data_IF_463448124760
#
_entry.id   IF_463448124760
#
_cell.length_a   1.000
_cell.length_b   1.000
_cell.length_c   1.000
_cell.angle_alpha   90.00
_cell.angle_beta   90.00
_cell.angle_gamma   90.00
#
_symmetry.space_group_name_H-M   'P 1'
#
loop_
_entity.id
_entity.type
_entity.pdbx_description
1 polymer ?
#
# COMPACT_ATOMS: atom_id res chain seq x y z
N UNK A 1 -19.68 1.09 31.29
CA UNK A 1 -19.62 0.42 29.60
C UNK A 1 -18.71 -0.83 28.76
N UNK A 2 -17.75 -1.49 29.73
CA UNK A 2 -17.04 -2.18 29.27
C UNK A 2 -17.50 -3.63 29.61
N UNK A 3 -19.09 -3.51 30.89
CA UNK A 3 -19.92 -5.06 31.01
C UNK A 3 -20.49 -5.03 29.71
N UNK A 4 -21.27 -3.81 29.24
CA UNK A 4 -22.16 -3.74 28.08
C UNK A 4 -21.84 -4.39 27.28
N UNK A 5 -21.02 -4.00 26.43
CA UNK A 5 -19.67 -4.07 25.63
C UNK A 5 -19.53 -5.40 25.74
N UNK A 6 -19.21 -6.23 26.47
CA UNK A 6 -18.80 -7.39 26.84
C UNK A 6 -20.33 -8.67 26.46
N UNK A 7 -21.36 -7.94 26.82
CA UNK A 7 -22.44 -8.80 26.71
C UNK A 7 -22.85 -8.52 24.76
N UNK A 8 -22.72 -7.59 24.67
CA UNK A 8 -22.95 -6.78 23.50
C UNK A 8 -21.99 -8.05 22.35
N UNK A 9 -21.06 -7.72 22.61
CA UNK A 9 -19.60 -8.75 21.58
C UNK A 9 -20.35 -10.16 21.83
N UNK A 10 -20.75 -10.62 22.90
CA UNK A 10 -20.95 -12.04 22.88
C UNK A 10 -21.81 -12.50 21.76
N UNK A 11 -22.94 -11.14 21.85
CA UNK A 11 -23.72 -11.46 20.51
C UNK A 11 -23.32 -11.84 19.23
N UNK A 12 -22.33 -11.32 18.62
CA UNK A 12 -21.85 -11.78 17.11
C UNK A 12 -21.52 -13.00 17.33
N UNK A 13 -21.78 -14.11 18.70
CA UNK A 13 -21.21 -15.63 18.65
C UNK A 13 -19.81 -15.76 17.34
N UNK A 14 -19.02 -14.99 18.00
CA UNK A 14 -17.09 -15.33 17.08
C UNK A 14 -16.41 -15.88 17.98
N UNK A 15 -16.45 -15.80 19.16
CA UNK A 15 -16.06 -16.96 20.56
C UNK A 15 -15.48 -15.60 21.07
N UNK A 16 -15.25 -15.51 22.63
CA UNK A 16 -15.40 -15.21 23.77
C UNK A 16 -13.99 -14.01 23.59
N UNK A 17 -13.98 -13.01 24.12
CA UNK A 17 -13.31 -11.69 24.33
C UNK A 17 -11.29 -12.51 24.29
N UNK A 18 -11.69 -13.45 25.43
CA UNK A 18 -10.11 -14.12 25.55
C UNK A 18 -9.85 -14.81 24.35
N UNK A 19 -10.99 -15.54 23.62
CA UNK A 19 -10.38 -16.59 22.72
C UNK A 19 -10.39 -15.93 21.16
N UNK A 20 -10.95 -14.90 20.89
CA UNK A 20 -11.28 -14.02 19.64
C UNK A 20 -9.86 -13.33 20.29
N UNK A 21 -9.12 -12.42 20.93
CA UNK A 21 -8.30 -11.09 21.20
C UNK A 21 -6.64 -12.23 20.63
N UNK A 22 -6.88 -13.71 21.63
CA UNK A 22 -5.41 -14.15 21.24
C UNK A 22 -5.17 -14.68 20.27
N UNK A 23 -6.57 -14.93 19.35
CA UNK A 23 -6.62 -15.43 17.90
C UNK A 23 -5.81 -14.54 17.18
N UNK A 24 -6.67 -13.23 17.27
CA UNK A 24 -6.21 -12.31 16.80
C UNK A 24 -4.71 -11.44 16.81
N UNK A 25 -4.53 -11.83 18.38
CA UNK A 25 -3.04 -10.94 18.39
C UNK A 25 -2.16 -11.85 17.54
N UNK A 26 -1.81 -13.57 17.53
CA UNK A 26 -1.47 -14.20 16.87
C UNK A 26 -1.60 -13.98 15.34
N UNK A 27 -2.56 -13.84 14.64
CA UNK A 27 -2.22 -13.46 13.51
C UNK A 27 -1.69 -12.14 13.57
N UNK A 28 -1.93 -10.91 13.82
CA UNK A 28 -0.87 -9.93 13.65
C UNK A 28 0.93 -10.24 14.23
N UNK A 29 1.44 -10.96 15.07
CA UNK A 29 2.60 -11.43 15.24
C UNK A 29 2.82 -12.51 13.48
N UNK A 30 1.85 -13.22 13.31
CA UNK A 30 2.35 -14.05 12.80
C UNK A 30 2.05 -14.59 11.11
N UNK A 31 1.33 -13.06 10.32
CA UNK A 31 0.92 -12.77 9.44
C UNK A 31 1.02 -13.06 8.52
N UNK A 32 0.79 -14.17 7.64
CA UNK A 32 1.27 -14.57 6.41
C UNK A 32 2.26 -15.60 6.21
N UNK A 33 2.51 -16.63 7.31
CA UNK A 33 3.14 -17.73 8.05
C UNK A 33 2.57 -18.55 8.38
N UNK A 34 3.25 -19.89 8.30
CA UNK A 34 2.52 -20.91 9.19
C UNK A 34 1.59 -21.42 10.02
N UNK A 35 2.50 -20.15 10.92
CA UNK A 35 1.65 -19.90 12.54
C UNK A 35 0.60 -19.22 12.75
N UNK A 36 0.30 -18.79 11.30
CA UNK A 36 -1.02 -17.39 11.28
C UNK A 36 -2.13 -18.69 11.51
N UNK A 37 -2.92 -18.44 12.56
CA UNK A 37 -4.21 -18.97 12.27
C UNK A 37 -5.11 -19.14 11.87
N UNK A 38 -5.17 -18.11 10.34
CA UNK A 38 -6.29 -18.22 9.34
C UNK A 38 -5.44 -17.50 8.04
N UNK A 39 -4.30 -17.84 7.88
CA UNK A 39 -3.62 -17.38 6.86
C UNK A 39 -4.15 -17.43 5.46
N UNK A 40 -3.71 -16.03 4.57
CA UNK A 40 -4.74 -16.42 3.74
C UNK A 40 -3.86 -16.89 2.33
N UNK A 41 -2.38 -17.40 2.68
CA UNK A 41 -1.93 -18.28 1.85
C UNK A 41 -2.09 -19.65 1.64
N UNK A 42 -3.12 -20.07 2.81
CA UNK A 42 -3.42 -21.17 2.51
C UNK A 42 -5.25 -21.03 1.68
N UNK A 43 -5.04 -20.46 1.06
CA UNK A 43 -5.97 -19.71 -0.21
C UNK A 43 -7.33 -19.09 0.24
N UNK A 44 -8.50 -18.65 0.02
CA UNK A 44 -9.81 -18.25 0.40
C UNK A 44 -10.58 -18.91 0.85
N UNK A 45 -10.64 -19.97 0.42
CA UNK A 45 -11.63 -20.71 1.38
C UNK A 45 -11.02 -21.12 2.64
N UNK A 46 -9.76 -21.25 3.02
CA UNK A 46 -9.43 -21.62 4.17
C UNK A 46 -9.45 -20.33 5.27
N UNK A 47 -8.83 -19.32 5.12
CA UNK A 47 -9.17 -18.08 5.33
C UNK A 47 -10.51 -16.73 5.68
N UNK A 48 -11.72 -17.36 4.81
CA UNK A 48 -12.96 -17.34 4.83
C UNK A 48 -13.36 -17.96 6.03
N UNK A 49 -13.80 -19.79 5.93
CA UNK A 49 -14.06 -20.08 6.41
C UNK A 49 -13.55 -21.64 6.97
N UNK A 50 -12.14 -21.79 6.19
CA UNK A 50 -12.06 -23.11 6.48
C UNK A 50 -11.56 -23.44 7.67
N UNK A 51 -10.99 -22.56 8.46
CA UNK A 51 -9.85 -22.05 9.72
C UNK A 51 -11.03 -22.48 11.14
N UNK A 52 -11.99 -22.02 11.07
CA UNK A 52 -12.75 -22.57 11.90
C UNK A 52 -13.24 -24.18 11.56
N UNK A 53 -13.24 -24.56 10.22
CA UNK A 53 -14.13 -25.93 10.35
C UNK A 53 -12.66 -27.35 10.09
N UNK A 54 -11.79 -26.83 10.04
CA UNK A 54 -10.41 -27.54 10.50
C UNK A 54 -9.79 -27.68 11.58
N UNK A 55 -9.53 -28.18 12.22
CA UNK A 55 -8.51 -28.40 13.42
C UNK A 55 -7.26 -27.98 13.62
N UNK A 56 -6.81 -27.39 13.84
CA UNK A 56 -5.35 -27.50 13.94
C UNK A 56 -4.52 -27.81 14.85
N UNK A 57 -3.37 -28.74 14.96
CA UNK A 57 -2.65 -28.82 16.07
C UNK A 57 -2.15 -27.48 16.59
N UNK A 58 -2.29 -27.41 18.29
CA UNK A 58 -2.22 -25.91 18.86
C UNK A 58 -0.38 -25.59 18.67
N UNK A 59 0.26 -26.60 18.44
CA UNK A 59 1.58 -26.51 18.37
C UNK A 59 2.02 -26.01 17.12
N UNK A 60 1.27 -25.68 15.90
CA UNK A 60 0.97 -25.21 14.59
C UNK A 60 0.27 -23.79 14.58
N UNK A 61 -0.11 -23.24 16.09
CA UNK A 61 -0.51 -22.18 15.70
C UNK A 61 0.09 -21.19 16.48
N UNK A 62 0.79 -20.00 15.89
CA UNK A 62 1.32 -18.85 16.81
C UNK A 62 0.95 -18.71 18.22
N UNK A 63 1.79 -18.20 19.21
CA UNK A 63 1.46 -17.86 20.39
C UNK A 63 1.38 -16.24 20.66
N UNK A 64 0.78 -15.70 21.19
CA UNK A 64 0.67 -14.24 21.62
C UNK A 64 0.95 -13.79 22.72
N UNK A 65 1.30 -13.33 23.66
CA UNK A 65 0.66 -12.75 24.86
C UNK A 65 -0.37 -12.17 25.46
N UNK A 66 -1.04 -12.94 26.09
CA UNK A 66 -2.72 -13.19 26.70
C UNK A 66 -2.38 -12.65 28.27
N UNK A 67 -1.59 -11.98 29.20
CA UNK A 67 -1.07 -12.02 30.62
C UNK A 67 -2.72 -10.91 30.85
N UNK A 68 -2.74 -9.81 30.24
CA UNK A 68 -3.34 -8.76 30.29
C UNK A 68 -4.82 -9.51 30.45
N UNK A 69 -5.50 -10.82 29.58
CA UNK A 69 -6.73 -11.14 29.32
C UNK A 69 -6.87 -11.99 30.59
N UNK A 70 -5.43 -13.02 30.94
CA UNK A 70 -6.13 -13.56 31.63
C UNK A 70 -5.93 -12.85 33.55
N UNK A 71 -5.66 -11.59 33.30
CA UNK A 71 -5.68 -10.93 35.01
C UNK A 71 -7.11 -10.44 34.90
N UNK A 72 -7.69 -10.10 33.65
CA UNK A 72 -8.84 -9.31 33.80
C UNK A 72 -10.36 -10.47 34.29
N UNK A 73 -10.35 -9.27 35.04
CA UNK A 73 -12.12 -10.48 35.79
C UNK A 73 -13.13 -10.29 34.83
N UNK A 74 -13.43 -9.34 34.36
CA UNK A 74 -14.58 -9.56 33.46
C UNK A 74 -14.12 -10.65 32.15
N UNK A 75 -13.10 -10.36 31.49
CA UNK A 75 -13.13 -11.27 30.94
C UNK A 75 -13.55 -12.39 30.59
N UNK A 76 -12.47 -12.58 31.79
CA UNK A 76 -12.54 -14.41 32.55
C UNK A 76 -13.78 -14.72 32.39
N UNK A 77 -14.74 -13.66 33.13
CA UNK A 77 -16.31 -13.88 33.70
C UNK A 77 -16.53 -14.40 32.40
N UNK A 78 -16.41 -13.27 31.00
CA UNK A 78 -17.16 -13.52 29.73
C UNK A 78 -16.67 -14.95 29.25
N UNK A 79 -15.56 -15.39 29.68
CA UNK A 79 -15.30 -16.31 29.09
C UNK A 79 -15.58 -17.50 29.57
N UNK A 80 -16.04 -17.64 30.69
CA UNK A 80 -16.00 -18.95 31.46
C UNK A 80 -17.84 -19.19 31.45
N UNK A 81 -18.79 -17.78 31.24
CA UNK A 81 -20.28 -18.20 31.00
C UNK A 81 -20.32 -18.08 29.65
N UNK A 82 -19.24 -18.13 28.85
CA UNK A 82 -19.77 -17.80 27.10
C UNK A 82 -20.71 -18.25 26.35
N UNK A 83 -20.67 -19.81 26.91
CA UNK A 83 -21.91 -20.46 26.13
C UNK A 83 -23.38 -19.82 26.13
N UNK A 84 -23.75 -20.04 27.90
CA UNK A 84 -25.24 -19.24 28.23
C UNK A 84 -25.27 -17.64 27.75
N UNK A 85 -24.12 -17.22 27.42
CA UNK A 85 -24.31 -15.58 26.97
C UNK A 85 -24.34 -15.10 25.71
N UNK A 86 -24.00 -16.02 24.65
CA UNK A 86 -24.31 -16.53 22.87
C UNK A 86 -25.81 -16.88 23.06
N UNK A 87 -26.11 -18.01 23.62
CA UNK A 87 -27.39 -18.18 23.63
C UNK A 87 -28.57 -16.95 23.92
N UNK A 88 -28.23 -16.17 24.77
CA UNK A 88 -28.70 -15.46 25.50
C UNK A 88 -28.99 -13.99 24.83
N UNK A 89 -27.67 -13.67 24.32
CA UNK A 89 -27.37 -12.45 23.79
C UNK A 89 -27.43 -12.42 21.79
N UNK A 90 -27.05 -14.09 21.97
CA UNK A 90 -27.26 -13.77 20.45
C UNK A 90 -28.54 -14.36 19.55
N UNK A 91 -29.49 -14.88 20.85
CA UNK A 91 -30.63 -15.51 20.02
C UNK A 91 -32.18 -14.93 20.78
N UNK A 92 -31.95 -15.40 22.23
CA UNK A 92 -32.92 -14.82 23.17
C UNK A 92 -33.57 -13.39 23.23
N UNK A 93 -32.53 -12.57 23.23
CA UNK A 93 -32.17 -10.97 23.45
C UNK A 93 -32.72 -10.35 22.03
N UNK A 94 -32.40 -10.66 20.61
CA UNK A 94 -32.75 -10.17 19.60
C UNK A 94 -34.05 -10.64 19.28
N UNK A 95 -34.77 -12.09 19.59
CA UNK A 95 -36.20 -12.70 19.52
C UNK A 95 -36.71 -11.87 20.55
N UNK A 96 -36.76 -11.80 21.33
CA UNK A 96 -37.59 -11.00 22.62
C UNK A 96 -37.91 -8.98 22.58
N UNK A 97 -36.86 -8.70 21.76
CA UNK A 97 -36.73 -7.63 21.44
C UNK A 97 -37.90 -7.36 19.92
N UNK A 98 -37.77 -7.63 19.18
CA UNK A 98 -38.66 -8.34 18.27
C UNK A 98 -40.16 -8.43 18.78
N UNK A 99 -40.35 -9.60 19.27
CA UNK A 99 -41.57 -10.19 20.49
C UNK A 99 -42.34 -9.09 21.29
N UNK A 100 -41.32 -8.62 21.83
CA UNK A 100 -41.69 -7.49 22.59
C UNK A 100 -42.34 -5.95 22.59
N UNK A 101 -41.44 -5.83 21.41
CA UNK A 101 -41.47 -3.97 20.46
C UNK A 101 -42.77 -4.28 19.80
N UNK A 102 -42.51 -5.24 19.12
CA UNK A 102 -43.91 -5.25 17.61
C UNK A 102 -44.75 -6.55 17.48
N UNK A 103 -44.72 -7.72 18.13
CA UNK A 103 -45.78 -8.71 18.09
C UNK A 103 -44.96 -9.75 17.70
N UNK A 104 -43.68 -9.66 17.24
CA UNK A 104 -43.16 -10.39 15.58
C UNK A 104 -42.08 -11.46 16.43
N UNK A 105 -42.59 -12.49 17.29
CA UNK A 105 -41.62 -13.58 17.63
C UNK A 105 -40.90 -14.52 16.74
N UNK A 106 -41.58 -14.24 15.38
CA UNK A 106 -40.93 -15.66 14.15
C UNK A 106 -39.89 -14.76 13.63
N UNK A 107 -39.94 -13.65 12.94
CA UNK A 107 -39.07 -12.62 12.40
C UNK A 107 -37.78 -12.46 13.52
N UNK A 108 -38.31 -11.92 14.68
CA UNK A 108 -37.13 -11.87 15.56
C UNK A 108 -36.30 -13.28 15.73
N UNK A 109 -36.73 -14.53 15.43
CA UNK A 109 -36.01 -15.49 15.45
C UNK A 109 -35.38 -15.51 14.25
N UNK A 110 -35.79 -15.71 12.96
CA UNK A 110 -35.60 -16.02 11.65
C UNK A 110 -34.58 -14.69 11.01
N UNK A 111 -34.53 -13.75 11.90
CA UNK A 111 -33.70 -12.61 10.82
C UNK A 111 -33.23 -11.72 11.78
N UNK A 112 -33.63 -11.19 13.14
CA UNK A 112 -33.08 -10.77 14.21
C UNK A 112 -31.47 -11.41 14.89
N UNK A 113 -31.67 -12.86 14.84
CA UNK A 113 -31.46 -13.58 15.64
C UNK A 113 -30.56 -14.40 14.56
N UNK A 114 -31.00 -15.51 13.32
CA UNK A 114 -30.10 -16.28 13.00
C UNK A 114 -29.67 -15.86 12.04
N UNK A 115 -30.20 -15.03 10.69
CA UNK A 115 -29.97 -14.29 9.70
C UNK A 115 -28.75 -13.17 10.05
N UNK A 116 -29.28 -12.41 11.24
CA UNK A 116 -28.51 -11.45 11.73
C UNK A 116 -26.77 -12.07 11.30
N UNK A 117 -26.61 -13.26 12.47
CA UNK A 117 -25.83 -14.03 12.83
C UNK A 117 -24.89 -14.27 11.16
N UNK A 118 -25.54 -15.00 10.39
CA UNK A 118 -24.48 -14.98 8.75
C UNK A 118 -24.26 -14.20 8.90
N UNK A 119 -24.78 -12.62 8.39
CA UNK A 119 -24.31 -11.54 8.07
C UNK A 119 -23.25 -11.36 8.69
N UNK A 120 -22.94 -11.48 9.90
CA UNK A 120 -21.85 -10.92 10.68
C UNK A 120 -20.72 -12.05 10.58
N UNK A 121 -20.93 -13.20 10.74
CA UNK A 121 -19.94 -14.23 10.69
C UNK A 121 -19.42 -14.26 9.13
N UNK A 122 -19.98 -14.05 7.87
CA UNK A 122 -19.54 -13.69 6.68
C UNK A 122 -18.54 -11.85 6.82
N UNK A 123 -19.12 -11.34 7.26
CA UNK A 123 -18.08 -9.82 7.32
C UNK A 123 -17.47 -9.98 8.06
N UNK A 124 -16.99 -10.73 9.12
CA UNK A 124 -15.84 -10.83 9.90
C UNK A 124 -15.02 -12.14 9.09
N UNK A 125 -15.32 -13.14 8.53
CA UNK A 125 -14.73 -13.98 7.48
C UNK A 125 -14.25 -12.97 5.80
N UNK A 126 -14.44 -12.23 6.07
CA UNK A 126 -15.05 -11.47 4.76
C UNK A 126 -12.77 -10.19 5.23
N UNK A 127 -13.28 -10.51 6.52
CA UNK A 127 -11.80 -9.33 6.68
C UNK A 127 -10.43 -10.05 6.85
N UNK A 128 -10.84 -11.50 7.36
CA UNK A 128 -9.43 -12.51 6.89
C UNK A 128 -9.44 -13.14 5.32
N UNK A 129 -9.94 -13.02 5.04
CA UNK A 129 -10.14 -13.28 3.39
C UNK A 129 -10.20 -11.99 2.34
N UNK A 130 -10.88 -11.32 1.77
CA UNK A 130 -11.22 -10.41 0.96
C UNK A 130 -10.16 -9.11 1.30
N UNK A 131 -9.95 -8.98 2.52
CA UNK A 131 -9.42 -7.92 2.93
C UNK A 131 -7.64 -8.15 2.92
N UNK A 132 -7.38 -9.70 2.82
CA UNK A 132 -5.89 -9.76 2.80
C UNK A 132 -5.62 -10.44 1.17
N UNK A 133 -6.42 -10.08 0.34
CA UNK A 133 -6.41 -10.16 -1.16
C UNK A 133 -6.98 -9.23 -2.32
N UNK A 134 -7.85 -8.60 -1.82
CA UNK A 134 -8.31 -7.51 -2.65
C UNK A 134 -8.05 -5.98 -1.88
N UNK A 135 -7.39 -5.13 -3.39
CA UNK A 135 -7.22 -3.74 -3.13
C UNK A 135 -5.36 -3.70 -2.93
N UNK A 136 -5.09 -2.18 -2.15
CA UNK A 136 -3.53 -2.19 -2.59
C UNK A 136 -2.79 -1.91 -1.22
N UNK A 137 -1.78 -2.50 -0.80
CA UNK A 137 -0.92 -1.99 -0.01
C UNK A 137 -0.76 -0.45 0.06
N UNK A 138 -1.55 0.58 0.75
CA UNK A 138 -0.94 2.15 0.71
C UNK A 138 0.49 2.05 2.13
N UNK A 139 0.51 1.24 2.57
CA UNK A 139 1.55 1.62 3.89
C UNK A 139 2.78 0.37 3.98
N UNK A 140 2.13 -0.93 3.54
CA UNK A 140 3.20 -1.71 3.25
C UNK A 140 2.86 -2.83 2.31
N UNK A 141 3.56 -3.48 1.68
CA UNK A 141 3.45 -4.94 0.48
C UNK A 141 3.90 -6.21 0.85
N UNK A 142 4.81 -6.51 2.05
CA UNK A 142 5.43 -7.68 1.91
C UNK A 142 4.64 -8.81 2.99
N UNK A 143 3.06 -7.87 3.45
CA UNK A 143 2.21 -8.80 3.73
C UNK A 143 0.96 -8.79 3.02
N UNK A 144 0.26 -9.96 3.32
CA UNK A 144 -0.97 -9.92 2.37
C UNK A 144 -1.96 -9.00 2.72
N UNK A 145 -2.43 -8.24 3.98
CA UNK A 145 -3.65 -7.19 4.39
C UNK A 145 -3.35 -6.38 2.68
N UNK A 146 -4.69 -5.78 2.57
CA UNK A 146 -4.70 -4.82 1.64
C UNK A 146 -5.86 -3.68 2.05
N UNK A 147 -5.74 -2.25 1.62
CA UNK A 147 -6.97 -1.61 1.64
C UNK A 147 -8.09 -1.74 0.42
N UNK A 148 -9.28 -1.76 0.92
CA UNK A 148 -10.37 -1.97 -0.33
C UNK A 148 -11.66 -1.63 0.19
N UNK A 149 -12.01 -0.12 -0.47
CA UNK A 149 -13.24 0.32 -0.35
C UNK A 149 -14.30 -0.74 -0.31
N UNK A 150 -14.65 -1.34 -1.09
CA UNK A 150 -15.88 -2.55 -1.07
C UNK A 150 -15.79 -3.06 0.26
N UNK A 151 -14.63 -3.62 -0.08
CA UNK A 151 -14.13 -4.79 1.48
C UNK A 151 -15.04 -3.88 2.51
N UNK A 152 -14.37 -2.72 3.06
CA UNK A 152 -14.69 -1.86 4.29
C UNK A 152 -15.80 -1.68 4.31
N UNK A 153 -16.85 -1.62 3.50
CA UNK A 153 -18.31 -1.48 3.50
C UNK A 153 -18.89 -2.50 3.71
N UNK A 154 -18.81 -3.59 3.31
CA UNK A 154 -19.28 -5.07 3.43
C UNK A 154 -18.65 -5.41 5.24
N UNK A 155 -17.50 -5.30 5.47
CA UNK A 155 -17.02 -5.48 6.80
C UNK A 155 -16.86 -4.14 8.26
N UNK A 156 -17.93 -3.37 7.54
CA UNK A 156 -18.11 -1.94 8.41
C UNK A 156 -16.97 -1.33 8.78
N UNK A 157 -15.54 -1.44 7.90
CA UNK A 157 -14.44 -0.52 8.30
C UNK A 157 -13.37 -1.30 8.13
N UNK A 158 -13.67 -2.47 8.73
CA UNK A 158 -12.43 -3.27 8.31
C UNK A 158 -11.25 -3.67 7.67
N UNK A 159 -12.02 -3.33 6.14
CA UNK A 159 -11.74 -3.62 4.84
C UNK A 159 -10.63 -2.14 4.57
N UNK A 160 -9.94 -1.26 5.48
CA UNK A 160 -8.75 -0.65 5.54
C UNK A 160 -7.81 -1.57 6.18
N UNK A 161 -7.12 -2.24 6.11
CA UNK A 161 -6.82 -3.69 6.08
C UNK A 161 -5.62 -3.72 6.15
N UNK A 162 -4.96 -3.04 5.50
CA UNK A 162 -3.07 -2.60 5.76
C UNK A 162 -3.10 -1.62 6.25
N UNK A 163 -3.35 -0.28 6.69
CA UNK A 163 -2.98 0.52 7.42
C UNK A 163 -3.52 -0.12 8.86
N UNK A 164 -4.42 -1.09 9.41
CA UNK A 164 -4.78 -1.50 10.47
C UNK A 164 -3.69 -2.68 10.88
N UNK A 165 -2.96 -3.64 10.09
CA UNK A 165 -1.96 -4.42 10.46
C UNK A 165 -0.15 -3.52 10.61
N UNK A 166 -0.51 -2.10 9.88
CA UNK A 166 0.81 -1.77 9.64
C UNK A 166 1.05 -0.69 11.22
N UNK A 167 -0.63 -0.37 11.47
CA UNK A 167 -0.73 0.63 12.85
C UNK A 167 -1.37 -0.12 13.98
N UNK A 168 -1.24 -1.21 14.29
CA UNK A 168 -2.47 -1.89 15.51
C UNK A 168 -2.70 -1.44 16.15
N UNK A 169 -2.57 -0.24 17.19
CA UNK A 169 -2.52 0.24 18.21
C UNK A 169 -3.54 1.30 17.83
N UNK A 170 -3.37 1.79 16.66
CA UNK A 170 -4.52 2.75 16.45
C UNK A 170 -5.93 2.18 16.49
N UNK A 171 -6.42 3.67 17.11
CA UNK A 171 -7.86 2.90 17.08
C UNK A 171 -8.83 2.94 15.77
N UNK A 172 -8.89 3.50 14.98
CA UNK A 172 -9.24 3.96 13.74
C UNK A 172 -8.73 2.51 12.74
N UNK A 173 -9.26 2.21 11.86
CA UNK A 173 -8.67 1.40 10.70
C UNK A 173 -8.74 2.25 9.69
N UNK A 174 -9.74 3.46 9.46
CA UNK A 174 -9.27 4.07 8.43
C UNK A 174 -9.01 5.82 9.17
N UNK A 175 -7.68 6.29 8.20
CA UNK A 175 -7.62 7.79 8.81
C UNK A 175 -8.29 8.60 8.25
N UNK A 176 -8.87 8.97 7.14
CA UNK A 176 -9.57 10.35 7.16
C UNK A 176 -10.57 10.34 7.53
N UNK A 177 -11.16 11.35 7.88
CA UNK A 177 -12.67 11.40 9.10
C UNK A 177 -13.80 11.06 7.56
N UNK A 178 -13.66 10.90 6.90
CA UNK A 178 -14.99 10.78 5.55
C UNK A 178 -14.54 9.42 5.32
N UNK A 179 -13.77 8.40 5.44
CA UNK A 179 -13.29 7.13 4.85
C UNK A 179 -14.32 6.28 5.80
N UNK A 180 -15.16 5.28 5.10
CA UNK A 180 -16.14 4.35 5.88
C UNK A 180 -15.57 4.03 6.85
N UNK A 181 -15.54 4.05 8.34
CA UNK A 181 -15.06 3.46 9.51
C UNK A 181 -16.23 4.00 10.44
N UNK A 182 -17.40 2.83 10.43
CA UNK A 182 -18.54 3.27 11.71
C UNK A 182 -18.17 3.22 12.84
N UNK A 183 -16.90 1.97 13.31
CA UNK A 183 -16.10 1.48 14.68
C UNK A 183 -15.52 2.89 14.88
N UNK A 184 -14.90 3.37 14.13
CA UNK A 184 -14.13 5.12 14.55
C UNK A 184 -14.91 6.08 14.83
N UNK A 185 -16.05 6.15 13.93
CA UNK A 185 -17.25 7.30 14.56
C UNK A 185 -18.12 7.09 15.89
N UNK A 186 -18.56 5.47 16.17
CA UNK A 186 -18.64 5.21 17.42
C UNK A 186 -17.54 5.69 18.65
N UNK A 187 -16.65 5.17 18.24
CA UNK A 187 -15.21 5.32 19.50
C UNK A 187 -15.23 6.99 19.39
N UNK A 188 -15.28 7.68 18.55
CA UNK A 188 -15.11 8.96 18.99
C UNK A 188 -16.30 9.72 19.41
N UNK A 189 -17.37 9.15 19.30
CA UNK A 189 -18.93 10.11 19.43
C UNK A 189 -18.90 9.50 21.11
N UNK A 190 -18.48 8.37 21.45
CA UNK A 190 -18.10 8.06 23.38
C UNK A 190 -16.66 8.92 23.79
N UNK A 191 -16.11 9.01 23.01
CA UNK A 191 -14.82 10.27 23.85
C UNK A 191 -15.21 11.48 24.14
N UNK A 192 -16.03 11.88 23.04
CA UNK A 192 -16.77 13.07 22.87
C UNK A 192 -17.64 13.55 24.22
N UNK A 193 -18.66 11.95 24.33
CA UNK A 193 -19.79 12.11 25.65
C UNK A 193 -18.65 11.99 26.74
N UNK A 194 -16.99 11.38 27.03
CA UNK A 194 -16.59 11.18 28.25
C UNK A 194 -16.62 9.29 28.12
N UNK A 195 -17.52 8.96 27.70
CA UNK A 195 -16.95 7.19 27.80
C UNK A 195 -16.37 6.73 27.03
N UNK A 196 -15.25 7.27 26.73
CA UNK A 196 -13.91 6.67 25.90
C UNK A 196 -13.25 7.97 26.03
N UNK A 197 -12.14 7.54 26.88
CA UNK A 197 -10.51 7.71 26.90
C UNK A 197 -9.41 7.51 26.75
N UNK A 198 -8.67 7.93 26.55
CA UNK A 198 -6.61 7.79 25.80
C UNK A 198 -7.04 7.09 25.01
N UNK A 199 -7.77 7.44 23.84
CA UNK A 199 -7.70 6.73 22.24
C UNK A 199 -6.03 6.73 21.91
N UNK A 200 -5.58 5.49 21.61
CA UNK A 200 -4.15 5.50 21.07
C UNK A 200 -4.77 5.99 19.26
N UNK A 201 -3.47 7.20 19.06
CA UNK A 201 -3.43 6.95 17.47
C UNK A 201 -2.17 7.23 17.08
N UNK A 202 -1.75 6.82 15.98
CA UNK A 202 0.01 6.84 15.43
C UNK A 202 -0.07 7.94 14.96
N UNK A 203 1.75 8.12 15.08
CA UNK A 203 1.82 9.90 14.71
C UNK A 203 1.35 9.92 13.17
N UNK A 204 0.99 11.15 13.09
CA UNK A 204 0.82 11.24 11.14
C UNK A 204 1.94 11.64 10.53
N UNK A 205 3.09 11.68 11.41
CA UNK A 205 4.04 11.93 10.50
C UNK A 205 5.00 10.29 9.72
N UNK A 206 5.02 9.29 10.86
CA UNK A 206 4.93 7.93 10.38
C UNK A 206 3.59 7.57 9.73
N UNK A 207 3.14 7.58 9.71
CA UNK A 207 1.82 7.23 8.82
C UNK A 207 2.09 7.86 7.21
N UNK A 208 2.84 8.99 7.12
CA UNK A 208 2.84 9.85 6.42
C UNK A 208 4.28 8.86 5.62
N UNK A 209 5.47 8.77 6.31
CA UNK A 209 6.26 8.42 6.07
C UNK A 209 6.43 6.68 5.62
N UNK A 210 5.33 6.18 6.03
CA UNK A 210 4.90 4.76 4.89
C UNK A 210 4.09 4.97 4.08
N UNK A 211 3.65 5.69 3.73
CA UNK A 211 3.01 5.92 2.14
C UNK A 211 3.54 6.74 1.61
N UNK A 212 4.78 7.25 1.70
CA UNK A 212 5.57 8.07 0.74
C UNK A 212 6.90 7.09 0.29
N UNK A 213 7.11 6.17 1.67
CA UNK A 213 8.08 4.91 0.72
C UNK A 213 7.31 3.58 -0.33
N UNK A 214 5.85 3.42 0.03
CA UNK A 214 5.67 2.75 -0.87
C UNK A 214 5.21 3.69 -2.06
N UNK A 215 5.29 4.91 -2.09
CA UNK A 215 4.82 5.71 -3.04
C UNK A 215 6.42 5.73 -4.21
N UNK A 216 7.47 6.10 -3.37
CA UNK A 216 9.07 5.77 -4.11
C UNK A 216 9.31 4.23 -4.45
N UNK A 217 8.68 3.45 -3.84
CA UNK A 217 9.26 1.90 -4.43
C UNK A 217 8.28 2.02 -5.34
N UNK A 218 6.90 2.55 -5.63
CA UNK A 218 5.93 2.25 -6.57
C UNK A 218 6.56 2.68 -8.17
N UNK A 219 7.13 3.80 -8.01
CA UNK A 219 7.92 4.82 -8.65
C UNK A 219 9.02 3.73 -9.62
N UNK A 220 9.88 3.24 -8.69
CA UNK A 220 11.21 2.92 -8.41
C UNK A 220 10.90 1.19 -9.97
N UNK A 221 9.56 0.44 -9.37
CA UNK A 221 9.45 -0.59 -10.07
C UNK A 221 8.62 0.34 -11.21
N UNK A 222 8.38 1.09 -11.56
CA UNK A 222 7.67 1.72 -12.64
C UNK A 222 8.92 2.19 -13.51
N UNK A 223 10.28 2.71 -13.07
CA UNK A 223 11.36 3.26 -14.09
C UNK A 223 11.65 2.05 -14.36
N UNK A 224 12.28 1.16 -13.63
CA UNK A 224 12.88 -0.50 -13.93
C UNK A 224 12.13 -1.12 -15.29
N UNK A 225 11.11 -0.62 -15.77
CA UNK A 225 10.35 -1.65 -16.59
C UNK A 225 10.17 -0.46 -18.48
N UNK A 226 11.03 0.84 -17.76
CA UNK A 226 11.04 1.63 -19.08
C UNK A 226 12.38 1.98 -18.94
N UNK A 227 12.98 2.11 -20.58
CA UNK A 227 14.11 2.27 -21.34
C UNK A 227 14.65 3.65 -21.41
N UNK A 228 16.02 3.91 -20.36
CA UNK A 228 16.31 5.10 -19.85
C UNK A 228 17.08 5.50 -21.22
N UNK A 229 18.03 4.05 -22.13
CA UNK A 229 19.20 4.60 -22.81
C UNK A 229 20.65 4.40 -21.58
N UNK A 230 21.42 4.47 -22.16
CA UNK A 230 22.86 4.08 -21.56
C UNK A 230 22.97 5.13 -20.42
N UNK A 231 23.23 5.15 -19.15
CA UNK A 231 23.51 5.29 -18.16
C UNK A 231 24.91 6.67 -18.30
N UNK A 232 24.74 7.59 -17.80
CA UNK A 232 25.85 8.15 -18.23
C UNK A 232 27.24 7.98 -17.68
N UNK A 233 26.97 7.19 -16.54
CA UNK A 233 27.89 6.76 -15.73
C UNK A 233 28.92 5.67 -16.67
N UNK A 234 28.00 4.78 -17.05
CA UNK A 234 28.17 3.89 -17.61
C UNK A 234 28.87 4.23 -19.46
N UNK A 235 28.75 5.42 -19.97
CA UNK A 235 29.26 6.11 -21.13
C UNK A 235 30.77 5.62 -21.45
N UNK A 236 31.71 6.02 -22.74
CA UNK A 236 32.48 5.88 -22.63
C UNK A 236 33.35 7.60 -22.59
N UNK A 237 34.06 7.88 -22.62
CA UNK A 237 34.71 9.31 -22.41
C UNK A 237 35.71 9.60 -23.58
N UNK A 238 35.33 10.37 -24.26
CA UNK A 238 35.93 10.89 -25.48
C UNK A 238 36.46 12.07 -25.63
N UNK A 239 37.94 12.51 -26.55
CA UNK A 239 38.19 14.02 -26.47
C UNK A 239 37.13 14.53 -27.57
N UNK A 240 37.30 15.48 -27.52
CA UNK A 240 36.33 16.68 -28.13
C UNK A 240 36.81 16.24 -30.13
N UNK A 241 38.48 16.48 -30.01
CA UNK A 241 39.02 16.14 -31.28
C UNK A 241 38.45 14.67 -32.05
N UNK A 242 38.49 13.89 -31.44
CA UNK A 242 38.20 12.22 -31.77
C UNK A 242 36.62 12.75 -32.19
N UNK A 243 35.40 13.45 -31.21
CA UNK A 243 34.66 13.25 -31.61
C UNK A 243 34.13 13.64 -32.78
N UNK A 244 34.60 15.21 -33.29
CA UNK A 244 34.73 16.24 -34.46
C UNK A 244 35.64 15.14 -35.68
N UNK A 245 36.19 14.14 -35.35
CA UNK A 245 37.24 13.11 -36.00
C UNK A 245 36.19 12.39 -36.60
N UNK A 246 35.29 12.20 -35.73
CA UNK A 246 34.41 10.81 -36.10
C UNK A 246 33.08 11.25 -36.69
N UNK A 247 32.50 12.36 -36.66
CA UNK A 247 32.00 13.06 -37.53
C UNK A 247 32.60 13.10 -39.00
N UNK A 248 33.45 13.69 -39.06
CA UNK A 248 33.86 14.30 -41.00
C UNK A 248 34.63 13.26 -41.05
N UNK A 249 35.59 12.04 -40.83
CA UNK A 249 35.74 11.24 -41.62
C UNK A 249 35.23 9.91 -41.32
N UNK A 250 34.68 9.77 -40.11
CA UNK A 250 33.52 8.13 -40.13
C UNK A 250 32.27 8.53 -40.48
N UNK A 251 32.02 9.88 -40.65
CA UNK A 251 30.68 10.10 -41.46
C UNK A 251 29.57 9.68 -40.16
N UNK A 252 29.99 9.97 -38.76
CA UNK A 252 28.87 9.47 -37.88
C UNK A 252 28.05 10.68 -38.21
N UNK A 253 26.71 10.61 -37.59
CA UNK A 253 25.71 11.72 -37.18
C UNK A 253 25.58 12.11 -35.95
N UNK A 254 26.55 12.64 -35.40
CA UNK A 254 26.49 13.04 -34.38
C UNK A 254 26.68 14.29 -33.49
N UNK A 255 25.67 14.55 -32.52
CA UNK A 255 25.79 16.26 -31.77
C UNK A 255 26.32 15.47 -30.41
N UNK A 256 26.84 17.31 -30.21
CA UNK A 256 27.14 17.19 -29.10
C UNK A 256 25.83 18.44 -28.08
N UNK A 257 25.36 18.02 -26.72
CA UNK A 257 24.50 18.41 -25.79
C UNK A 257 24.76 18.43 -24.35
N UNK A 258 25.59 19.52 -23.85
CA UNK A 258 25.60 19.26 -21.90
C UNK A 258 26.84 18.40 -22.01
N UNK A 259 27.57 18.44 -22.91
CA UNK A 259 28.52 17.51 -22.73
C UNK A 259 28.23 16.08 -23.20
N UNK A 260 27.39 15.45 -23.07
CA UNK A 260 26.68 13.94 -23.99
C UNK A 260 26.93 13.99 -25.33
N UNK A 261 27.54 13.47 -26.45
CA UNK A 261 26.99 13.09 -27.36
C UNK A 261 26.07 11.71 -27.74
N UNK A 262 25.28 12.48 -28.59
CA UNK A 262 23.99 11.43 -29.14
C UNK A 262 24.28 11.37 -30.95
N UNK A 263 24.09 10.58 -30.93
CA UNK A 263 23.61 9.35 -31.96
C UNK A 263 22.39 9.57 -32.84
N UNK A 264 22.28 10.58 -33.75
CA UNK A 264 21.02 11.20 -34.20
C UNK A 264 20.69 10.73 -35.91
N UNK A 265 21.78 9.59 -36.18
CA UNK A 265 21.59 9.13 -37.35
C UNK A 265 19.87 8.41 -37.78
N UNK A 266 19.04 7.70 -36.67
CA UNK A 266 18.02 7.10 -37.52
C UNK A 266 17.33 8.13 -36.99
N UNK A 267 17.09 9.28 -35.75
CA UNK A 267 16.29 9.74 -35.77
C UNK A 267 16.02 11.16 -37.01
N UNK A 268 17.15 11.40 -37.98
CA UNK A 268 17.50 13.27 -38.52
C UNK A 268 15.83 12.78 -39.18
N UNK A 269 15.58 12.13 -40.13
CA UNK A 269 14.23 11.98 -41.07
C UNK A 269 12.97 11.90 -40.36
N UNK A 270 13.08 11.84 -39.03
CA UNK A 270 11.76 11.61 -37.98
C UNK A 270 12.10 13.03 -37.58
N UNK A 271 13.04 14.25 -37.46
CA UNK A 271 12.70 15.07 -36.75
C UNK A 271 11.37 16.29 -36.55
N UNK A 272 11.31 16.51 -36.04
CA UNK A 272 9.55 17.21 -36.26
C UNK A 272 9.91 18.87 -36.71
N UNK A 273 11.06 19.00 -36.58
CA UNK A 273 11.89 20.63 -36.93
C UNK A 273 12.40 20.36 -37.82
N UNK A 274 12.27 19.33 -38.53
CA UNK A 274 13.31 19.01 -39.58
C UNK A 274 14.89 18.31 -39.92
N UNK A 275 15.10 17.53 -40.95
CA UNK A 275 16.53 17.05 -41.03
C UNK A 275 17.67 17.69 -41.04
N UNK A 276 17.37 19.18 -41.66
CA UNK A 276 18.08 20.06 -41.91
C UNK A 276 18.73 20.54 -40.72
N UNK A 277 18.39 20.83 -39.43
CA UNK A 277 18.45 21.60 -38.90
C UNK A 277 19.38 20.61 -38.23
N UNK A 278 19.54 18.94 -37.82
CA UNK A 278 20.26 18.02 -37.43
C UNK A 278 21.42 17.97 -38.49
N UNK A 279 21.45 18.04 -39.61
CA UNK A 279 22.50 17.98 -40.75
C UNK A 279 23.75 19.23 -40.43
N UNK A 280 22.84 20.53 -39.63
CA UNK A 280 23.72 21.83 -39.72
C UNK A 280 24.74 21.36 -37.89
N UNK A 281 23.81 20.68 -37.27
CA UNK A 281 24.19 20.30 -35.88
C UNK A 281 25.62 19.70 -35.60
N UNK A 282 25.76 18.29 -36.94
CA UNK A 282 26.48 17.29 -36.60
C UNK A 282 28.50 17.77 -36.62
N UNK A 283 28.59 17.36 -35.62
CA UNK A 283 30.27 17.94 -35.13
C UNK A 283 29.93 18.82 -34.29
N UNK A 284 29.01 19.78 -34.19
CA UNK A 284 28.88 20.93 -33.04
C UNK A 284 28.17 20.79 -32.05
N UNK A 285 28.33 21.40 -30.65
CA UNK A 285 27.70 21.58 -29.95
C UNK A 285 26.40 22.58 -30.22
N UNK A 286 25.26 21.68 -29.68
CA UNK A 286 24.10 22.20 -30.16
C UNK A 286 23.51 22.51 -29.10
N UNK A 287 23.99 23.23 -27.42
CA UNK A 287 23.26 22.96 -26.22
C UNK A 287 22.70 23.80 -26.09
N UNK A 288 23.30 25.09 -26.68
CA UNK A 288 22.37 26.93 -26.68
C UNK A 288 20.97 26.77 -27.66
N UNK A 289 21.22 25.62 -28.58
CA UNK A 289 19.85 25.73 -30.29
C UNK A 289 18.88 24.89 -28.93
N UNK A 290 19.19 23.94 -28.53
CA UNK A 290 18.49 22.99 -27.85
C UNK A 290 17.68 23.59 -26.79
N UNK A 291 18.12 24.28 -26.03
CA UNK A 291 17.86 24.57 -24.94
C UNK A 291 17.28 26.20 -24.79
N UNK A 292 16.59 26.30 -25.60
CA UNK A 292 15.72 27.99 -25.82
C UNK A 292 16.23 28.99 -27.32
N UNK A 293 17.60 28.57 -27.37
CA UNK A 293 18.47 29.34 -28.40
C UNK A 293 17.69 29.44 -29.83
N UNK A 294 17.04 28.36 -30.41
CA UNK A 294 16.41 28.23 -31.62
C UNK A 294 14.33 28.01 -30.87
N UNK A 295 14.89 26.91 -30.24
CA UNK A 295 13.29 26.01 -29.69
C UNK A 295 14.04 25.77 -28.22
N UNK A 296 12.82 25.83 -27.32
CA UNK A 296 13.05 24.99 -26.03
C UNK A 296 12.56 23.80 -26.50
N UNK A 297 12.95 22.65 -25.81
CA UNK A 297 12.39 21.14 -26.75
C UNK A 297 12.06 20.77 -25.04
N UNK A 298 10.37 19.71 -25.54
CA UNK A 298 10.31 19.29 -24.25
C UNK A 298 10.77 18.45 -23.52
N UNK A 299 9.98 17.93 -22.33
CA UNK A 299 10.93 16.18 -21.86
C UNK A 299 10.49 14.93 -22.36
N UNK A 300 9.81 15.42 -23.30
CA UNK A 300 9.59 14.10 -24.36
C UNK A 300 10.98 13.95 -25.30
N UNK A 301 11.20 15.22 -25.61
CA UNK A 301 12.48 15.03 -26.66
C UNK A 301 13.80 14.66 -25.91
N UNK A 302 13.87 14.99 -24.42
CA UNK A 302 15.09 14.79 -23.81
C UNK A 302 15.25 13.26 -23.34
N UNK A 303 13.64 12.87 -22.95
CA UNK A 303 13.57 11.59 -22.78
C UNK A 303 13.99 10.50 -24.35
N UNK A 304 13.40 10.79 -25.49
CA UNK A 304 14.17 10.43 -26.73
C UNK A 304 15.45 10.63 -26.75
N UNK A 305 16.07 11.61 -26.65
CA UNK A 305 17.85 11.73 -26.55
C UNK A 305 18.33 11.09 -25.81
N UNK A 306 18.12 10.30 -24.37
CA UNK A 306 18.56 9.52 -23.59
C UNK A 306 19.13 8.07 -24.28
N UNK A 307 18.07 7.47 -25.21
CA UNK A 307 18.50 6.74 -26.14
C UNK A 307 19.07 6.62 -27.28
N UNK A 308 19.85 8.36 -27.32
CA UNK A 308 20.64 8.35 -28.37
C UNK A 308 22.04 8.59 -27.76
N UNK A 309 22.29 8.46 -26.34
CA UNK A 309 23.51 8.62 -25.81
C UNK A 309 24.80 7.30 -26.83
N UNK A 310 25.91 8.32 -26.67
CA UNK A 310 26.94 7.40 -27.06
C UNK A 310 28.61 7.76 -26.28
N UNK A 311 28.71 8.76 -26.05
CA UNK A 311 29.98 8.99 -25.36
C UNK A 311 29.15 10.15 -24.61
N UNK A 312 30.54 10.54 -23.38
CA UNK A 312 30.44 11.88 -22.77
C UNK A 312 31.98 12.86 -23.10
N UNK A 313 31.50 14.26 -23.60
CA UNK A 313 33.56 14.83 -23.87
C UNK A 313 33.95 14.54 -22.54
N UNK A 314 34.91 14.34 -22.76
CA UNK A 314 36.49 15.16 -21.44
C UNK A 314 36.30 16.59 -21.33
N UNK A 315 36.32 16.55 -19.58
CA UNK A 315 36.51 17.97 -19.36
C UNK A 315 35.18 18.77 -19.19
N UNK A 316 33.87 17.82 -19.87
CA UNK A 316 32.11 17.57 -20.00
C UNK A 316 31.54 18.60 -18.40
N UNK A 317 31.89 18.86 -17.65
CA UNK A 317 31.53 20.00 -16.82
C UNK A 317 31.19 19.41 -15.32
N UNK A 318 29.80 19.23 -15.18
CA UNK A 318 29.03 18.68 -14.20
C UNK A 318 28.99 17.56 -15.06
N UNK A 319 28.91 17.15 -16.30
CA UNK A 319 28.16 15.50 -16.72
C UNK A 319 30.13 14.31 -16.31
N UNK A 320 30.64 15.38 -16.46
CA UNK A 320 31.65 14.38 -16.17
C UNK A 320 31.86 14.12 -14.49
N UNK A 321 31.41 14.88 -13.47
CA UNK A 321 31.53 15.05 -12.82
C UNK A 321 30.63 14.09 -12.02
N UNK A 322 29.49 13.94 -12.56
CA UNK A 322 28.30 13.16 -12.66
C UNK A 322 29.12 11.55 -12.76
N UNK A 323 29.58 11.45 -13.53
CA UNK A 323 30.45 10.00 -13.92
C UNK A 323 31.37 9.66 -12.74
N UNK A 324 32.01 10.22 -12.37
CA UNK A 324 33.50 9.96 -11.19
C UNK A 324 32.53 9.99 -9.93
N UNK A 325 31.55 10.88 -9.37
CA UNK A 325 30.37 11.05 -8.43
C UNK A 325 29.16 10.41 -8.90
N UNK A 326 28.81 9.51 -9.35
CA UNK A 326 27.01 9.01 -9.43
C UNK A 326 25.86 9.27 -8.59
N UNK A 327 26.14 9.70 -7.68
CA UNK A 327 25.36 10.36 -6.68
C UNK A 327 25.55 11.63 -6.18
N UNK A 328 25.82 12.22 -7.61
CA UNK A 328 25.32 13.94 -7.24
C UNK A 328 24.54 14.16 -8.59
N UNK A 329 23.46 14.76 -7.92
CA UNK A 329 22.71 15.02 -9.12
C UNK A 329 22.87 15.79 -10.49
N UNK A 330 22.29 15.60 -11.22
CA UNK A 330 22.70 16.34 -12.72
C UNK A 330 21.41 16.88 -13.04
N UNK A 331 21.56 18.53 -12.69
CA UNK A 331 20.80 19.77 -13.09
C UNK A 331 20.32 19.35 -14.53
N UNK A 332 19.05 18.70 -14.98
CA UNK A 332 18.80 18.28 -15.85
C UNK A 332 17.92 16.85 -16.08
N UNK A 333 17.87 15.99 -15.14
CA UNK A 333 17.33 14.92 -14.60
C UNK A 333 16.00 15.54 -14.13
N UNK A 334 16.25 16.71 -13.01
CA UNK A 334 15.38 17.15 -12.00
C UNK A 334 13.96 17.36 -12.90
N UNK A 335 14.19 17.68 -13.76
CA UNK A 335 12.65 18.09 -14.18
C UNK A 335 11.54 16.65 -14.46
N UNK A 336 11.91 15.70 -13.65
CA UNK A 336 10.99 14.68 -14.15
C UNK A 336 10.48 14.04 -12.46
N UNK A 337 11.02 14.93 -11.59
CA UNK A 337 10.83 14.69 -10.40
C UNK A 337 9.60 15.86 -9.82
N UNK A 338 9.14 16.82 -10.35
CA UNK A 338 8.26 17.64 -9.64
C UNK A 338 6.69 17.68 -11.48
N UNK A 339 5.79 16.93 -10.80
CA UNK A 339 4.65 16.63 -10.94
C UNK A 339 3.82 15.38 -9.92
#
# INVERSE_FOLDING_TARGET
MSFILALLGAGAVEGSIKWWSRGHRAHHRWTDTEKDPYSAHRGLFFSHLGWMLFKRPSWKIGHADVDDLNNNKLVQWQHKNYLALIFLMGVVFPTAVAGLGWGDWRGGYFYAAILRLVFVHHATFCVNSLAHWLGEGPFDDRHSPRDHFITAFMTLGEGYHNFHHQFPQDYRNAIRFYQYDPTKWVIATCAFFGFASHLKTFPENEVRKGQLQMIEKRVLEKKTKLQWGTPIADLPVMSFEDYRHACKNDNKKWILLEGVVYDVAEFMSEHPGGEKYLKMGIGKDMTAAFNGGMYDHSNAARNLLSLMRVAVIEFGGEVEAQKKNPSVPVYGDDHANAA
#
